data_IF_733396068134
#
_entry.id   IF_733396068134
#
_cell.length_a   1.000
_cell.length_b   1.000
_cell.length_c   1.000
_cell.angle_alpha   90.00
_cell.angle_beta   90.00
_cell.angle_gamma   90.00
#
_symmetry.space_group_name_H-M   'P 1'
#
loop_
_entity.id
_entity.type
_entity.pdbx_description
1 polymer ?
#
# COMPACT_ATOMS: atom_id res chain seq x y z
N UNK A 1 -37.34 40.18 1.91
CA UNK A 1 -36.20 39.90 2.21
C UNK A 1 -35.88 39.85 3.44
N UNK A 2 -35.45 38.76 3.95
CA UNK A 2 -34.43 38.41 5.10
C UNK A 2 -34.37 37.00 5.37
N UNK A 3 -33.56 36.11 4.81
CA UNK A 3 -33.55 34.97 5.22
C UNK A 3 -32.53 35.38 6.82
N UNK A 4 -33.28 34.36 7.80
CA UNK A 4 -32.37 34.30 8.74
C UNK A 4 -32.12 32.43 8.73
N UNK A 5 -31.18 32.07 7.88
CA UNK A 5 -30.89 30.80 8.31
C UNK A 5 -29.86 30.64 9.78
N UNK A 6 -30.71 29.91 10.61
CA UNK A 6 -29.42 29.69 12.01
C UNK A 6 -28.35 29.62 11.86
N UNK A 7 -27.50 30.27 12.17
CA UNK A 7 -25.77 29.80 12.20
C UNK A 7 -25.48 28.65 13.19
N UNK A 8 -26.45 28.07 13.90
CA UNK A 8 -26.30 27.16 14.58
C UNK A 8 -25.68 25.41 13.92
N UNK A 9 -25.92 25.18 12.60
CA UNK A 9 -26.07 23.67 11.70
C UNK A 9 -24.57 24.00 11.01
N UNK A 10 -23.51 24.98 11.24
CA UNK A 10 -22.32 24.68 10.35
C UNK A 10 -21.24 24.26 11.69
N UNK A 11 -21.34 24.32 12.51
CA UNK A 11 -20.41 24.34 14.07
C UNK A 11 -20.63 22.18 14.00
N UNK A 12 -21.55 21.73 13.85
CA UNK A 12 -21.89 20.67 14.49
C UNK A 12 -21.30 19.23 13.41
N UNK A 13 -21.25 20.02 11.58
CA UNK A 13 -20.38 19.17 11.09
C UNK A 13 -19.14 18.95 11.06
N UNK A 14 -18.48 20.18 11.80
CA UNK A 14 -16.89 19.69 12.37
C UNK A 14 -16.59 18.66 13.01
N UNK A 15 -17.80 18.16 14.01
CA UNK A 15 -17.15 17.37 14.68
C UNK A 15 -17.82 15.37 14.77
N UNK A 16 -18.04 15.30 13.94
CA UNK A 16 -18.65 13.76 13.34
C UNK A 16 -17.90 13.45 11.95
N UNK A 17 -16.35 13.25 11.95
CA UNK A 17 -15.62 12.35 11.00
C UNK A 17 -14.03 12.38 11.85
N UNK A 18 -14.64 12.11 12.64
CA UNK A 18 -13.09 11.79 13.51
C UNK A 18 -13.38 10.55 13.49
N UNK A 19 -13.32 9.57 12.73
CA UNK A 19 -13.30 8.15 12.91
C UNK A 19 -11.84 8.06 12.25
N UNK A 20 -10.93 8.17 13.94
CA UNK A 20 -9.51 7.21 13.77
C UNK A 20 -9.03 7.10 15.31
N UNK A 21 -10.11 6.44 16.25
CA UNK A 21 -9.44 6.16 17.33
C UNK A 21 -8.92 4.71 16.78
N UNK A 22 -7.39 4.75 16.36
CA UNK A 22 -6.89 3.73 15.94
C UNK A 22 -6.84 2.93 17.50
N UNK A 23 -7.03 1.28 17.44
CA UNK A 23 -6.23 0.85 18.53
C UNK A 23 -5.60 1.12 19.28
N UNK A 24 -5.19 1.73 20.45
CA UNK A 24 -3.71 1.96 21.16
C UNK A 24 -2.71 0.72 21.13
N UNK A 25 -3.30 -0.55 20.66
CA UNK A 25 -2.87 -1.75 20.72
C UNK A 25 -1.58 -1.93 19.29
N UNK A 26 -2.70 -0.99 18.14
CA UNK A 26 -2.02 -0.89 16.28
C UNK A 26 -1.08 -0.03 16.40
N UNK A 27 -0.55 0.76 17.74
CA UNK A 27 0.82 1.05 17.20
C UNK A 27 2.31 0.51 17.33
N UNK A 28 2.79 0.28 16.27
CA UNK A 28 4.04 -0.58 17.04
C UNK A 28 5.29 0.25 17.40
N UNK A 29 5.11 0.10 18.90
CA UNK A 29 5.61 0.53 19.23
C UNK A 29 7.41 0.33 19.49
N UNK A 30 8.10 -0.28 19.43
CA UNK A 30 9.44 -0.90 18.89
C UNK A 30 9.90 -1.04 17.67
N UNK A 31 11.09 -0.55 17.12
CA UNK A 31 11.49 -0.83 15.66
C UNK A 31 11.59 -2.15 15.11
N UNK A 32 11.95 -2.58 16.42
CA UNK A 32 12.31 -4.42 15.96
C UNK A 32 10.60 -4.98 15.40
N UNK A 33 9.04 -4.79 15.90
CA UNK A 33 7.73 -4.79 15.76
C UNK A 33 8.17 -3.58 13.82
N UNK A 34 7.98 -2.67 13.77
CA UNK A 34 8.61 -2.07 12.74
C UNK A 34 8.79 -2.54 11.45
N UNK A 35 10.08 -3.32 11.74
CA UNK A 35 10.81 -4.27 11.02
C UNK A 35 9.97 -5.25 10.30
N UNK A 36 9.83 -6.03 11.65
CA UNK A 36 8.76 -6.94 11.07
C UNK A 36 7.70 -7.06 10.42
N UNK A 37 6.74 -5.76 10.52
CA UNK A 37 5.97 -5.60 9.90
C UNK A 37 6.12 -5.37 8.27
N UNK A 38 7.58 -4.34 8.14
CA UNK A 38 7.81 -4.01 6.90
C UNK A 38 8.16 -4.88 6.16
N UNK A 39 8.70 -5.77 6.86
CA UNK A 39 9.19 -6.88 6.02
C UNK A 39 8.13 -7.97 5.31
N UNK A 40 7.01 -8.31 6.23
CA UNK A 40 5.97 -9.09 5.88
C UNK A 40 5.17 -8.18 4.42
N UNK A 41 4.98 -6.55 5.14
CA UNK A 41 4.45 -5.66 3.83
C UNK A 41 5.08 -6.37 2.79
N UNK A 42 6.21 -6.59 2.33
CA UNK A 42 7.38 -6.43 1.64
C UNK A 42 7.10 -7.33 0.67
N UNK A 43 6.89 -8.39 1.29
CA UNK A 43 6.91 -10.18 1.33
C UNK A 43 5.56 -10.18 0.04
N UNK A 44 4.33 -9.26 0.97
CA UNK A 44 3.18 -9.66 0.38
C UNK A 44 2.96 -8.69 -1.45
N UNK A 45 3.93 -7.61 -1.40
CA UNK A 45 4.15 -7.10 -2.58
C UNK A 45 4.66 -7.29 -3.87
N UNK A 46 6.06 -8.34 -3.04
CA UNK A 46 6.77 -8.98 -3.82
C UNK A 46 6.07 -10.50 -4.48
N UNK A 47 5.49 -11.05 -3.52
CA UNK A 47 4.28 -12.21 -4.36
C UNK A 47 2.60 -11.26 -5.50
N UNK A 48 2.56 -10.57 -4.95
CA UNK A 48 1.11 -9.96 -5.35
C UNK A 48 2.03 -9.25 -6.93
N UNK A 49 2.97 -8.79 -7.08
CA UNK A 49 3.74 -8.70 -7.82
C UNK A 49 4.20 -9.95 -9.26
N UNK A 50 4.38 -10.57 -8.44
CA UNK A 50 4.67 -11.91 -9.48
C UNK A 50 3.36 -12.73 -9.68
N UNK A 51 2.25 -12.97 -8.96
CA UNK A 51 1.01 -12.74 -9.59
C UNK A 51 0.65 -12.60 -10.50
N UNK A 52 0.78 -11.00 -10.05
CA UNK A 52 0.71 -9.91 -11.51
C UNK A 52 0.79 -10.85 -13.10
N UNK A 53 2.30 -10.84 -12.95
CA UNK A 53 2.97 -11.17 -13.95
C UNK A 53 2.71 -12.46 -14.64
N UNK A 54 2.26 -13.64 -13.95
CA UNK A 54 1.65 -14.76 -14.39
C UNK A 54 0.19 -14.37 -15.21
N UNK A 55 -1.08 -13.31 -14.58
CA UNK A 55 -1.85 -13.58 -15.09
C UNK A 55 -1.78 -13.05 -16.25
N UNK A 56 -0.79 -12.72 -17.03
CA UNK A 56 -1.15 -11.83 -18.45
C UNK A 56 -0.89 -12.90 -19.09
N UNK A 57 -0.13 -14.02 -18.95
CA UNK A 57 -0.33 -15.24 -20.03
C UNK A 57 -1.04 -15.92 -20.80
N UNK A 58 -2.26 -15.16 -20.21
CA UNK A 58 -4.07 -15.71 -20.54
C UNK A 58 -4.50 -15.28 -21.18
N UNK A 59 -4.41 -14.28 -21.71
CA UNK A 59 -5.19 -12.99 -22.26
C UNK A 59 -5.10 -12.83 -24.10
N UNK A 60 -6.52 -13.13 -24.27
CA UNK A 60 -6.90 -12.81 -25.95
C UNK A 60 -5.98 -11.29 -26.32
N UNK A 61 -6.02 -11.11 -27.55
CA UNK A 61 -4.82 -9.86 -28.66
C UNK A 61 -5.60 -8.42 -27.72
N UNK A 62 -7.11 -8.49 -28.36
CA UNK A 62 -7.76 -7.34 -27.93
C UNK A 62 -8.02 -7.15 -26.51
N UNK A 63 -8.26 -7.62 -25.63
CA UNK A 63 -8.38 -7.58 -24.37
C UNK A 63 -6.89 -7.63 -23.82
N UNK A 64 -6.01 -7.84 -24.49
CA UNK A 64 -4.22 -7.66 -24.02
C UNK A 64 -4.22 -6.40 -24.27
N UNK A 65 -4.44 -5.07 -25.24
CA UNK A 65 -4.24 -4.13 -24.97
C UNK A 65 -4.26 -3.17 -24.42
N UNK A 66 -5.74 -3.32 -23.76
CA UNK A 66 -6.19 -2.44 -22.42
C UNK A 66 -5.88 -3.01 -21.46
N UNK A 67 -5.42 -4.05 -21.28
CA UNK A 67 -5.06 -4.82 -20.26
C UNK A 67 -3.77 -5.01 -19.81
N UNK A 68 -3.26 -4.78 -20.86
CA UNK A 68 -1.44 -3.92 -21.08
C UNK A 68 -1.06 -2.81 -20.55
N UNK A 69 -2.26 -1.75 -20.53
CA UNK A 69 -1.97 -0.58 -19.78
C UNK A 69 -2.32 -0.37 -18.42
N UNK A 70 -3.34 -1.27 -18.03
CA UNK A 70 -3.48 -1.31 -16.61
C UNK A 70 -2.81 -2.16 -15.81
N UNK A 71 -1.95 -3.19 -16.51
CA UNK A 71 -0.98 -4.17 -16.42
C UNK A 71 0.09 -3.41 -15.80
N UNK A 72 0.58 -2.73 -16.82
CA UNK A 72 1.86 -2.09 -16.55
C UNK A 72 2.01 -1.01 -15.73
N UNK A 73 0.59 -0.24 -15.60
CA UNK A 73 0.64 0.89 -14.31
C UNK A 73 0.30 -0.27 -13.44
N UNK A 74 -0.23 -1.24 -12.76
CA UNK A 74 -0.34 -1.80 -11.60
C UNK A 74 1.11 -2.68 -11.53
N UNK A 75 2.03 -3.17 -12.12
CA UNK A 75 2.81 -3.59 -12.39
C UNK A 75 4.32 -2.00 -11.59
N UNK A 76 3.83 -1.21 -12.27
CA UNK A 76 5.05 0.15 -11.87
C UNK A 76 4.10 0.76 -10.80
N UNK A 77 3.44 0.56 -10.30
CA UNK A 77 3.41 1.08 -9.13
C UNK A 77 3.39 -0.18 -7.68
N UNK A 78 3.40 -1.21 -8.01
CA UNK A 78 3.79 -2.35 -6.96
C UNK A 78 5.81 -2.14 -7.02
N UNK A 79 5.79 -2.13 -8.31
CA UNK A 79 7.36 -2.02 -8.32
C UNK A 79 7.69 -0.35 -7.43
N UNK A 80 7.19 0.57 -7.38
CA UNK A 80 7.46 1.81 -6.73
C UNK A 80 7.25 1.52 -5.31
N UNK A 81 6.34 0.37 -4.66
CA UNK A 81 5.52 0.36 -3.63
C UNK A 81 7.31 -0.44 -3.09
N UNK A 82 7.48 -1.47 -3.75
CA UNK A 82 8.56 -2.24 -3.13
C UNK A 82 9.36 -1.50 -2.86
N UNK A 83 9.96 -0.73 -3.63
CA UNK A 83 11.23 -0.01 -4.02
C UNK A 83 11.05 1.37 -2.64
N UNK A 84 9.93 1.71 -2.28
CA UNK A 84 9.98 2.91 -1.31
C UNK A 84 9.91 1.94 0.30
N UNK A 85 9.63 0.66 0.07
CA UNK A 85 9.68 0.34 1.36
C UNK A 85 10.63 -0.52 1.62
N UNK A 86 11.83 -1.05 0.24
CA UNK A 86 12.95 -1.22 1.11
C UNK A 86 13.96 -0.31 1.84
N UNK A 87 13.41 1.36 0.55
CA UNK A 87 13.94 1.97 1.67
C UNK A 87 13.84 2.41 3.13
N UNK A 88 12.81 2.26 3.52
CA UNK A 88 11.91 2.19 4.76
C UNK A 88 12.87 1.23 5.35
N UNK A 89 13.07 0.46 5.02
CA UNK A 89 13.44 -1.36 5.11
C UNK A 89 15.04 -1.12 5.91
N UNK A 90 15.56 -0.21 4.74
CA UNK A 90 17.33 0.47 4.88
C UNK A 90 17.09 1.41 6.01
N UNK A 91 16.46 2.13 6.60
CA UNK A 91 16.45 3.50 7.73
C UNK A 91 16.13 2.12 8.65
N UNK A 92 15.61 1.02 8.89
CA UNK A 92 15.43 0.26 9.68
C UNK A 92 16.66 -1.01 9.86
N UNK A 93 17.31 -1.20 9.32
CA UNK A 93 19.06 -2.16 9.60
C UNK A 93 18.31 -3.50 9.11
N UNK A 94 17.29 -3.63 7.99
CA UNK A 94 16.85 -5.03 7.77
C UNK A 94 16.88 -4.91 5.91
N UNK A 95 18.02 -4.04 5.14
CA UNK A 95 18.57 -3.77 3.99
C UNK A 95 18.76 -5.50 3.35
N UNK A 96 19.21 -6.26 4.33
CA UNK A 96 19.83 -7.22 3.40
C UNK A 96 18.42 -8.35 3.60
N UNK A 97 18.00 -8.39 4.81
CA UNK A 97 16.40 -9.30 4.97
C UNK A 97 15.74 -9.10 3.58
N UNK A 98 15.82 -7.83 3.36
CA UNK A 98 14.66 -7.06 2.38
C UNK A 98 15.21 -7.90 0.81
N UNK A 99 16.45 -7.59 0.55
CA UNK A 99 16.92 -8.26 -0.90
C UNK A 99 16.64 -9.86 -0.59
N UNK A 100 17.57 -10.40 0.29
CA UNK A 100 16.84 -11.56 0.62
C UNK A 100 15.46 -12.13 0.15
N UNK A 101 14.37 -11.81 0.56
CA UNK A 101 13.24 -11.68 0.61
C UNK A 101 12.74 -11.89 -0.46
N UNK A 102 13.03 -10.37 -1.01
CA UNK A 102 12.62 -10.30 -2.58
C UNK A 102 13.36 -11.31 -3.56
N UNK A 103 14.50 -11.91 -3.34
CA UNK A 103 15.03 -13.06 -4.22
C UNK A 103 13.76 -13.97 -4.28
N UNK A 104 14.14 -14.71 -2.77
CA UNK A 104 13.12 -15.94 -2.06
C UNK A 104 11.61 -15.62 -2.78
N UNK A 105 11.07 -14.58 -3.17
CA UNK A 105 9.67 -14.47 -3.36
C UNK A 105 9.47 -14.49 -4.77
N UNK A 106 10.77 -14.22 -5.73
CA UNK A 106 10.65 -14.31 -6.79
C UNK A 106 10.87 -15.29 -7.56
N UNK A 107 11.58 -16.43 -6.99
CA UNK A 107 11.54 -17.91 -7.03
C UNK A 107 10.25 -19.27 -7.14
#
# INVERSE_FOLDING_TARGET
MTFGASNETLYQASRLTSISTFPASSQLETDEQRRRFELLRLAFFVLKLRKLEQEVQGAEEAHKKSLNRDYQFRCSLLRHTIFQQVVTLTRLDAREQALQLINTCRR
#
